data_IF_723471706275
#
_entry.id   IF_723471706275
#
_cell.length_a   1.000
_cell.length_b   1.000
_cell.length_c   1.000
_cell.angle_alpha   90.00
_cell.angle_beta   90.00
_cell.angle_gamma   90.00
#
_symmetry.space_group_name_H-M   'P 1'
#
loop_
_entity.id
_entity.type
_entity.pdbx_description
1 polymer ?
#
# COMPACT_ATOMS: atom_id res chain seq x y z
N UNK A 1 52.09 -23.93 -46.79
CA UNK A 1 52.71 -22.77 -46.16
C UNK A 1 52.12 -22.18 -46.84
N UNK A 2 50.74 -21.23 -46.02
CA UNK A 2 51.49 -20.33 -44.82
C UNK A 2 50.65 -20.32 -43.83
N UNK A 3 51.04 -20.23 -42.81
CA UNK A 3 51.09 -20.32 -41.14
C UNK A 3 50.02 -18.76 -41.19
N UNK A 4 49.19 -18.51 -39.99
CA UNK A 4 48.83 -17.73 -39.30
C UNK A 4 47.54 -17.85 -38.45
N UNK A 5 47.57 -18.16 -37.71
CA UNK A 5 47.02 -18.50 -35.86
C UNK A 5 47.49 -17.27 -35.42
N UNK A 6 45.99 -16.64 -35.00
CA UNK A 6 46.06 -15.36 -34.23
C UNK A 6 44.23 -15.27 -33.56
N UNK A 7 44.81 -16.23 -32.10
CA UNK A 7 43.82 -15.95 -31.18
C UNK A 7 43.77 -15.05 -30.02
N UNK A 8 42.33 -14.05 -30.16
CA UNK A 8 42.64 -12.98 -29.20
C UNK A 8 41.65 -12.97 -28.07
N UNK A 9 42.52 -13.12 -26.65
CA UNK A 9 42.03 -13.27 -25.68
C UNK A 9 41.24 -11.97 -25.21
N UNK A 10 39.93 -12.76 -24.53
CA UNK A 10 38.94 -11.97 -23.95
C UNK A 10 39.58 -11.08 -22.65
N UNK A 11 38.97 -9.94 -22.35
CA UNK A 11 39.60 -9.17 -20.80
C UNK A 11 38.21 -9.99 -20.05
N UNK A 12 38.21 -10.55 -19.04
CA UNK A 12 37.78 -10.80 -18.05
C UNK A 12 38.14 -9.19 -16.77
N UNK A 13 36.75 -8.80 -16.45
CA UNK A 13 37.45 -7.35 -15.48
C UNK A 13 36.25 -7.97 -14.38
N UNK A 14 37.66 -8.07 -13.20
CA UNK A 14 36.99 -8.59 -11.55
C UNK A 14 36.52 -7.31 -10.87
N UNK A 15 35.83 -7.33 -10.59
CA UNK A 15 35.36 -6.23 -9.42
C UNK A 15 36.54 -5.18 -8.69
N UNK A 16 35.73 -3.81 -8.08
CA UNK A 16 35.89 -3.17 -6.90
C UNK A 16 34.40 -2.42 -7.27
N UNK A 17 33.50 -1.88 -6.11
CA UNK A 17 34.08 -2.00 -4.40
C UNK A 17 33.51 -0.30 -4.47
N UNK A 18 32.23 -0.62 -4.11
CA UNK A 18 31.97 1.29 -3.33
C UNK A 18 30.50 1.10 -3.05
N UNK A 19 30.38 0.65 -1.94
CA UNK A 19 29.32 0.84 -0.92
C UNK A 19 28.77 2.11 0.14
N UNK A 20 28.35 3.01 -0.08
CA UNK A 20 27.95 4.09 0.79
C UNK A 20 27.33 3.82 2.29
N UNK A 21 27.86 3.11 3.05
CA UNK A 21 27.78 3.39 4.14
C UNK A 21 27.66 4.96 4.70
N UNK A 22 26.41 5.57 4.92
CA UNK A 22 26.23 7.13 5.50
C UNK A 22 25.87 6.85 6.85
N UNK A 23 27.12 7.09 7.48
CA UNK A 23 27.22 6.91 8.83
C UNK A 23 25.92 7.79 9.52
N UNK A 24 25.44 7.22 10.98
CA UNK A 24 24.71 7.78 12.11
C UNK A 24 25.57 8.55 12.83
N UNK A 25 25.16 9.71 12.65
CA UNK A 25 26.28 10.57 13.78
C UNK A 25 24.92 10.28 14.96
N UNK A 26 25.66 10.05 16.05
CA UNK A 26 25.27 10.00 17.11
C UNK A 26 25.39 11.17 18.13
N UNK A 27 24.47 11.78 18.53
CA UNK A 27 24.43 13.11 19.52
C UNK A 27 24.38 12.77 20.79
N UNK A 28 25.20 12.95 21.51
CA UNK A 28 25.53 12.56 23.00
C UNK A 28 24.60 12.98 23.72
N UNK A 29 24.42 11.95 24.74
CA UNK A 29 24.00 12.15 26.51
C UNK A 29 23.88 13.70 27.00
N UNK A 30 22.78 13.47 27.38
CA UNK A 30 22.39 14.27 28.70
C UNK A 30 21.48 13.46 29.71
N UNK A 31 22.29 12.83 30.41
CA UNK A 31 21.79 12.52 31.99
C UNK A 31 21.87 13.22 33.00
N UNK A 32 20.44 13.40 33.74
CA UNK A 32 20.24 13.64 35.25
C UNK A 32 19.19 13.41 35.33
N UNK A 33 19.27 12.13 36.83
CA UNK A 33 18.47 11.88 37.53
C UNK A 33 17.83 12.21 38.35
N UNK A 34 16.71 12.56 39.24
CA UNK A 34 16.21 12.29 40.21
C UNK A 34 16.11 13.77 40.72
N UNK A 35 14.67 13.79 40.92
CA UNK A 35 14.02 13.50 42.32
C UNK A 35 12.72 13.96 42.72
N UNK A 36 11.67 13.00 42.95
CA UNK A 36 10.46 12.53 43.96
C UNK A 36 10.00 13.91 44.54
N UNK A 37 8.60 13.80 44.25
CA UNK A 37 7.49 14.26 44.95
C UNK A 37 6.75 15.70 45.26
N UNK A 38 5.46 15.30 45.19
CA UNK A 38 4.36 15.99 45.98
C UNK A 38 3.50 16.62 45.28
N UNK A 39 2.62 15.66 44.74
CA UNK A 39 0.78 16.52 44.64
C UNK A 39 0.48 17.86 46.06
N UNK A 40 -0.23 18.82 45.61
CA UNK A 40 -1.56 19.02 46.22
C UNK A 40 -2.88 19.32 45.71
N UNK A 41 -3.81 18.95 46.01
CA UNK A 41 -5.29 18.61 45.43
C UNK A 41 -6.03 20.64 45.15
N UNK A 42 -6.65 20.40 44.15
CA UNK A 42 -8.29 21.31 44.44
C UNK A 42 -7.42 22.78 43.76
N UNK A 43 -8.60 23.57 42.69
CA UNK A 43 -9.25 24.09 42.89
C UNK A 43 -10.31 23.68 41.54
N UNK A 44 -11.83 23.91 41.85
CA UNK A 44 -13.20 23.77 40.89
C UNK A 44 -12.69 24.71 39.69
N UNK A 45 -13.74 24.08 38.52
CA UNK A 45 -15.14 24.50 38.06
C UNK A 45 -14.94 25.30 36.79
N UNK A 46 -15.72 24.54 35.81
CA UNK A 46 -16.49 25.17 34.82
C UNK A 46 -15.96 25.73 33.06
N UNK A 47 -15.67 24.50 32.55
CA UNK A 47 -16.22 24.63 30.78
C UNK A 47 -16.98 23.91 29.96
N UNK A 48 -18.12 23.71 30.10
CA UNK A 48 -18.46 22.87 28.84
C UNK A 48 -18.09 22.00 28.38
N UNK A 49 -18.15 21.02 28.56
CA UNK A 49 -18.09 20.00 27.23
C UNK A 49 -18.96 19.98 26.58
N UNK A 50 -19.32 20.10 25.55
CA UNK A 50 -19.84 20.18 24.30
C UNK A 50 -19.94 18.62 23.94
N UNK A 51 -20.58 17.79 23.81
CA UNK A 51 -20.96 16.36 23.58
C UNK A 51 -19.85 16.01 22.44
N UNK A 52 -19.47 15.49 22.33
CA UNK A 52 -18.79 15.02 21.00
C UNK A 52 -19.83 14.53 20.14
N UNK A 53 -19.79 15.02 18.99
CA UNK A 53 -20.80 14.37 18.02
C UNK A 53 -20.36 13.06 17.66
N UNK A 54 -21.57 12.38 17.58
CA UNK A 54 -21.96 11.28 17.31
C UNK A 54 -19.96 10.47 16.54
N UNK A 55 -19.72 10.00 17.51
CA UNK A 55 -18.77 8.67 16.98
C UNK A 55 -19.17 8.20 15.67
N UNK A 56 -18.93 8.49 14.52
CA UNK A 56 -19.10 7.76 13.23
C UNK A 56 -18.31 6.92 13.29
N UNK A 57 -18.81 5.04 13.94
CA UNK A 57 -18.07 4.45 14.14
C UNK A 57 -17.04 4.00 13.19
N UNK A 58 -15.91 4.07 12.90
CA UNK A 58 -14.58 3.68 11.89
C UNK A 58 -14.25 2.36 12.06
N UNK A 59 -14.68 1.52 11.33
CA UNK A 59 -14.09 0.45 11.74
C UNK A 59 -12.89 0.11 10.42
N UNK A 60 -11.72 -0.67 11.33
CA UNK A 60 -10.63 -1.34 10.53
C UNK A 60 -10.97 -2.27 9.76
N UNK A 61 -10.34 -2.57 8.23
CA UNK A 61 -10.58 -3.78 7.58
C UNK A 61 -9.29 -3.97 7.73
N UNK A 62 -8.62 -5.42 8.30
CA UNK A 62 -7.57 -5.96 8.84
C UNK A 62 -7.54 -7.02 7.25
N UNK A 63 -6.71 -6.37 6.43
CA UNK A 63 -6.38 -7.04 4.57
C UNK A 63 -5.27 -7.99 5.21
N UNK A 64 -5.63 -9.55 5.02
CA UNK A 64 -4.62 -10.49 4.99
C UNK A 64 -3.51 -10.23 4.24
N UNK A 65 -2.26 -10.51 4.39
CA UNK A 65 -1.14 -10.53 2.92
C UNK A 65 -1.39 -11.89 2.29
N UNK A 66 -1.07 -12.24 0.81
CA UNK A 66 -0.87 -13.12 0.17
C UNK A 66 -2.45 -13.11 -0.47
N UNK A 67 -3.14 -12.20 -0.51
CA UNK A 67 -4.25 -12.08 -1.58
C UNK A 67 -4.13 -11.75 -2.54
N UNK A 68 -3.43 -12.59 -3.33
CA UNK A 68 -2.90 -12.70 -4.98
C UNK A 68 -3.85 -12.68 -5.92
N UNK A 69 -4.49 -13.44 -5.57
CA UNK A 69 -5.82 -13.72 -6.76
C UNK A 69 -7.24 -13.19 -6.52
N UNK A 70 -7.95 -12.80 -7.40
CA UNK A 70 -9.20 -12.34 -7.53
C UNK A 70 -10.19 -13.04 -6.44
N UNK A 71 -10.18 -14.40 -6.58
CA UNK A 71 -11.22 -15.26 -6.02
C UNK A 71 -10.69 -14.97 -4.69
N UNK A 72 -9.73 -15.04 -4.08
CA UNK A 72 -9.08 -15.24 -2.57
C UNK A 72 -9.95 -13.32 -2.07
N UNK A 73 -9.71 -12.38 -3.20
CA UNK A 73 -10.13 -11.41 -2.81
C UNK A 73 -11.42 -11.09 -3.02
N UNK A 74 -12.08 -11.48 -3.50
CA UNK A 74 -14.27 -11.68 -3.34
C UNK A 74 -14.31 -12.71 -2.28
N UNK A 75 -13.79 -13.67 -2.02
CA UNK A 75 -13.99 -14.28 -0.71
C UNK A 75 -14.20 -13.78 0.24
N UNK A 76 -12.67 -13.23 0.63
CA UNK A 76 -12.11 -12.70 1.69
C UNK A 76 -13.34 -10.80 1.74
N UNK A 77 -13.72 -10.33 0.80
CA UNK A 77 -14.91 -8.76 0.87
C UNK A 77 -16.25 -9.59 1.66
N UNK A 78 -16.25 -11.00 0.59
CA UNK A 78 -18.16 -11.47 1.09
C UNK A 78 -17.90 -11.65 2.03
N UNK A 79 -16.86 -12.12 3.13
CA UNK A 79 -17.32 -12.61 4.15
C UNK A 79 -17.27 -11.28 4.96
N UNK A 80 -16.45 -10.64 4.77
CA UNK A 80 -15.96 -9.02 5.46
C UNK A 80 -17.31 -8.13 5.88
N UNK A 81 -17.70 -8.48 4.24
CA UNK A 81 -18.72 -7.38 4.22
C UNK A 81 -20.03 -8.20 5.02
N UNK A 82 -20.49 -9.57 4.60
CA UNK A 82 -21.32 -10.23 5.66
C UNK A 82 -21.21 -10.08 7.37
N UNK A 83 -19.88 -9.51 8.11
CA UNK A 83 -19.85 -9.62 9.28
C UNK A 83 -19.68 -7.83 9.74
N UNK A 84 -20.10 -7.04 8.83
CA UNK A 84 -20.12 -6.02 8.82
C UNK A 84 -21.56 -5.20 9.48
N UNK A 85 -21.89 -4.36 10.59
CA UNK A 85 -22.69 -3.41 10.60
C UNK A 85 -22.94 -2.49 9.29
N UNK A 86 -24.61 -2.90 8.93
CA UNK A 86 -25.43 -1.99 7.70
C UNK A 86 -24.94 -0.70 8.16
N UNK A 87 -24.78 0.08 9.36
CA UNK A 87 -24.69 1.18 10.08
C UNK A 87 -23.34 1.94 9.36
N UNK A 88 -22.57 1.40 9.21
CA UNK A 88 -20.98 1.63 8.56
C UNK A 88 -21.10 1.78 7.47
N UNK A 89 -20.98 3.60 6.96
CA UNK A 89 -20.66 3.87 5.80
C UNK A 89 -19.27 3.92 4.92
N UNK A 90 -18.42 3.54 5.95
CA UNK A 90 -16.98 3.30 5.21
C UNK A 90 -16.17 2.86 6.18
N UNK A 91 -14.78 2.00 5.78
CA UNK A 91 -14.38 1.67 6.26
C UNK A 91 -12.40 1.98 6.02
N UNK A 92 -11.56 1.89 6.93
CA UNK A 92 -10.41 2.10 6.25
C UNK A 92 -9.69 1.00 6.57
N UNK A 93 -8.35 0.62 5.45
CA UNK A 93 -7.96 -0.43 5.08
C UNK A 93 -6.60 -0.92 5.79
N UNK A 94 -6.11 -1.42 6.21
CA UNK A 94 -5.15 -1.75 7.04
C UNK A 94 -3.45 -1.49 5.98
N UNK A 95 -3.88 -1.66 4.57
CA UNK A 95 -2.77 -1.95 3.61
C UNK A 95 -2.59 -0.10 3.10
N UNK A 96 -3.48 0.77 3.26
CA UNK A 96 -3.46 2.00 3.12
C UNK A 96 -2.34 2.88 4.28
N UNK A 97 -1.21 3.32 3.35
CA UNK A 97 0.24 3.71 4.21
C UNK A 97 -0.17 5.60 2.92
N UNK A 98 0.17 6.51 4.54
CA UNK A 98 0.57 7.62 3.63
C UNK A 98 -0.62 8.64 3.61
N UNK A 99 -0.88 9.26 2.80
CA UNK A 99 -1.81 9.95 2.55
C UNK A 99 -3.59 9.10 2.96
N UNK A 100 -3.30 8.36 1.96
CA UNK A 100 -4.54 7.05 2.08
C UNK A 100 -5.10 6.61 3.40
N UNK A 101 -4.42 6.97 4.41
CA UNK A 101 -4.76 6.18 5.74
C UNK A 101 -5.84 6.64 6.56
N UNK A 102 -6.03 7.97 6.25
CA UNK A 102 -7.78 7.89 6.89
C UNK A 102 -8.68 8.32 6.03
N UNK A 103 -8.59 7.96 4.62
CA UNK A 103 -9.55 7.93 3.52
C UNK A 103 -10.27 6.58 4.05
N UNK A 104 -11.54 6.82 3.70
CA UNK A 104 -13.02 6.06 4.36
C UNK A 104 -13.09 5.31 2.92
N UNK A 105 -13.33 4.46 2.69
CA UNK A 105 -13.51 2.92 1.29
C UNK A 105 -15.12 2.63 1.64
N UNK A 106 -15.74 2.90 0.91
CA UNK A 106 -17.15 2.60 0.32
C UNK A 106 -17.44 1.17 0.89
N UNK A 107 -18.13 0.84 2.28
CA UNK A 107 -18.53 -0.96 2.27
C UNK A 107 -19.21 -1.74 1.31
N UNK A 108 -19.20 -0.91 0.19
CA UNK A 108 -19.56 -1.81 -0.98
C UNK A 108 -18.84 -2.95 -1.91
N UNK A 109 -19.28 -3.91 -1.83
CA UNK A 109 -18.11 -5.10 -1.87
C UNK A 109 -17.64 -4.72 -3.71
N UNK A 110 -17.89 -4.45 -4.55
CA UNK A 110 -17.31 -3.92 -5.67
C UNK A 110 -16.22 -3.11 -5.37
N UNK A 111 -16.19 -2.41 -4.35
CA UNK A 111 -15.05 -1.08 -4.32
C UNK A 111 -14.00 -1.70 -3.33
N UNK A 112 -14.01 -2.27 -2.55
CA UNK A 112 -13.45 -3.12 -1.41
C UNK A 112 -12.19 -4.06 -2.03
N UNK A 113 -13.14 -4.87 -3.28
CA UNK A 113 -12.53 -5.82 -4.16
C UNK A 113 -11.54 -5.28 -4.86
N UNK A 114 -11.82 -4.75 -5.90
CA UNK A 114 -11.20 -2.82 -6.59
C UNK A 114 -9.84 -2.60 -6.03
N UNK A 115 -10.51 -2.11 -4.58
CA UNK A 115 -9.35 -1.26 -3.38
C UNK A 115 -8.13 -2.14 -3.18
N UNK A 116 -8.68 -3.59 -2.46
CA UNK A 116 -7.62 -4.76 -2.24
C UNK A 116 -6.39 -4.92 -3.52
N UNK A 117 -7.17 -5.66 -4.71
CA UNK A 117 -6.58 -5.88 -5.76
C UNK A 117 -5.49 -4.98 -6.51
N UNK A 118 -5.65 -3.32 -6.09
CA UNK A 118 -4.79 -2.42 -5.96
C UNK A 118 -3.32 -2.07 -5.35
N UNK A 119 -3.77 -2.65 -3.92
CA UNK A 119 -2.66 -3.08 -3.10
C UNK A 119 -1.94 -3.96 -3.65
N UNK A 120 -2.57 -5.55 -3.85
CA UNK A 120 -2.85 -6.96 -4.61
C UNK A 120 -1.46 -7.35 -5.62
N UNK A 121 -1.55 -5.58 -6.71
CA UNK A 121 -0.94 -5.51 -8.02
C UNK A 121 -1.73 -6.50 -8.67
N UNK A 122 -2.86 -6.98 -8.26
CA UNK A 122 -4.01 -8.29 -9.15
C UNK A 122 -4.91 -7.59 -9.82
N UNK A 123 -4.48 -7.41 -11.37
CA UNK A 123 -4.44 -7.56 -12.54
C UNK A 123 -5.53 -8.33 -13.14
N UNK A 124 -6.77 -7.74 -14.00
CA UNK A 124 -7.87 -8.94 -14.75
C UNK A 124 -8.61 -8.14 -16.24
N UNK A 125 -8.26 -7.66 -16.46
CA UNK A 125 -8.57 -6.55 -18.05
C UNK A 125 -7.44 -6.79 -18.60
N UNK A 126 -7.46 -7.65 -19.56
CA UNK A 126 -6.58 -7.47 -20.58
C UNK A 126 -6.39 -6.88 -21.88
N UNK A 127 -5.54 -6.49 -22.54
CA UNK A 127 -6.25 -5.87 -24.19
C UNK A 127 -6.29 -7.25 -24.62
N UNK A 128 -7.40 -7.39 -25.55
CA UNK A 128 -8.07 -7.69 -26.49
C UNK A 128 -7.12 -8.52 -27.65
N UNK A 129 -6.33 -7.16 -27.90
CA UNK A 129 -5.65 -7.23 -29.32
C UNK A 129 -3.94 -8.10 -29.15
N UNK A 130 -3.63 -8.84 -30.17
CA UNK A 130 -2.94 -9.41 -30.21
C UNK A 130 -1.46 -8.94 -30.44
N UNK A 131 -2.00 -8.12 -31.44
CA UNK A 131 -0.76 -6.80 -32.09
C UNK A 131 -0.60 -5.94 -31.33
N UNK A 132 -0.89 -5.52 -30.04
CA UNK A 132 -0.73 -4.75 -29.05
C UNK A 132 0.37 -4.16 -28.78
N UNK A 133 0.97 -3.16 -29.43
CA UNK A 133 2.63 -2.69 -29.06
C UNK A 133 2.87 -2.59 -27.44
N UNK A 134 2.09 -2.83 -26.57
CA UNK A 134 2.30 -2.58 -25.16
C UNK A 134 2.71 -4.31 -24.45
N UNK A 135 2.64 -5.64 -25.47
CA UNK A 135 2.72 -6.51 -25.20
C UNK A 135 1.91 -7.20 -24.20
N UNK A 136 0.30 -7.15 -24.61
CA UNK A 136 -0.49 -7.99 -23.34
C UNK A 136 -0.75 -6.82 -22.38
N UNK A 137 -0.87 -5.81 -22.37
CA UNK A 137 -1.06 -4.98 -20.87
C UNK A 137 -2.25 -5.33 -20.10
N UNK A 138 -2.21 -5.33 -19.31
CA UNK A 138 -3.57 -5.73 -18.56
C UNK A 138 -3.56 -4.92 -16.93
N UNK A 139 -4.93 -4.47 -16.85
CA UNK A 139 -5.37 -3.55 -15.73
C UNK A 139 -5.85 -3.98 -14.69
N UNK A 140 -6.10 -3.16 -13.48
CA UNK A 140 -6.98 -3.69 -12.37
C UNK A 140 -8.40 -3.01 -12.27
N UNK A 141 -8.56 -2.35 -13.30
CA UNK A 141 -10.43 -1.80 -13.74
C UNK A 141 -10.44 -1.83 -15.19
N UNK A 142 -11.27 -1.29 -15.30
CA UNK A 142 -12.33 -1.66 -16.72
C UNK A 142 -11.93 -0.25 -17.58
N UNK A 143 -12.41 0.91 -16.85
CA UNK A 143 -11.92 2.07 -17.24
C UNK A 143 -10.74 2.38 -17.59
N UNK A 144 -9.50 1.75 -16.58
CA UNK A 144 -8.45 1.87 -17.32
C UNK A 144 -7.74 1.03 -18.66
N UNK A 145 -8.57 0.12 -18.78
CA UNK A 145 -8.55 -0.81 -20.31
C UNK A 145 -9.24 0.27 -21.30
N UNK A 146 -10.36 0.48 -21.26
CA UNK A 146 -11.19 1.19 -21.77
C UNK A 146 -10.02 2.14 -22.31
N UNK A 147 -9.68 3.06 -21.78
CA UNK A 147 -8.47 3.92 -21.91
C UNK A 147 -7.55 3.75 -23.10
N UNK A 148 -6.88 2.51 -22.35
CA UNK A 148 -5.94 1.87 -23.37
C UNK A 148 -6.23 1.83 -25.04
N UNK A 149 -7.46 0.99 -24.85
CA UNK A 149 -7.86 1.18 -26.33
C UNK A 149 -8.57 2.08 -27.05
N UNK A 150 -8.69 2.81 -26.72
CA UNK A 150 -8.84 4.11 -27.03
C UNK A 150 -7.60 4.78 -27.64
N UNK A 151 -6.89 4.81 -26.68
CA UNK A 151 -5.61 5.63 -27.12
C UNK A 151 -4.45 4.57 -28.08
N UNK A 152 -4.78 3.42 -28.04
CA UNK A 152 -3.66 2.59 -29.34
C UNK A 152 -4.21 1.82 -29.96
N UNK A 153 -5.41 1.41 -29.95
CA UNK A 153 -6.76 0.37 -30.76
C UNK A 153 -8.04 1.37 -31.80
N UNK A 154 -7.98 2.47 -31.56
CA UNK A 154 -9.19 3.60 -32.22
C UNK A 154 -8.68 3.52 -33.52
#
# INVERSE_FOLDING_TARGET
MDLTLMTALGPTSTFHGANPHVEMSSTSYANISSANTTIPETYQSASSAAQPAQSSETRLMSVPLGLNTRRLINEFVKRYTSELPKSIPGVRCSLCHGFDTRKLWETKPSNLIRHIMAHNGVKWFQCPRFDCPCGAPQFTTKDQGKKHLEKYHS
#
